data_IF_700702506455
#
_entry.id   IF_700702506455
#
_cell.length_a   1.000
_cell.length_b   1.000
_cell.length_c   1.000
_cell.angle_alpha   90.00
_cell.angle_beta   90.00
_cell.angle_gamma   90.00
#
_symmetry.space_group_name_H-M   'P 1'
#
loop_
_entity.id
_entity.type
_entity.pdbx_description
1 polymer ?
#
# COMPACT_ATOMS: atom_id res chain seq x y z
N UNK A 1 -46.51 22.04 -21.34
CA UNK A 1 -46.47 21.12 -22.07
C UNK A 1 -45.99 21.17 -22.98
N UNK A 2 -44.88 20.58 -23.07
CA UNK A 2 -43.81 19.88 -23.63
C UNK A 2 -44.13 20.13 -25.00
N UNK A 3 -42.39 20.09 -25.56
CA UNK A 3 -41.21 19.42 -25.56
C UNK A 3 -39.43 20.12 -25.62
N UNK A 4 -38.89 20.44 -25.31
CA UNK A 4 -38.01 19.20 -24.91
C UNK A 4 -37.32 18.63 -26.59
N UNK A 5 -36.39 19.77 -27.49
CA UNK A 5 -35.14 19.12 -28.05
C UNK A 5 -34.31 18.79 -27.96
N UNK A 6 -33.86 17.43 -27.56
CA UNK A 6 -33.20 16.53 -27.55
C UNK A 6 -31.80 17.15 -28.19
N UNK A 7 -31.01 17.12 -27.24
CA UNK A 7 -29.68 16.96 -27.77
C UNK A 7 -29.26 15.42 -27.53
N UNK A 8 -28.51 15.05 -28.88
CA UNK A 8 -28.15 13.93 -29.16
C UNK A 8 -26.87 13.54 -27.99
N UNK A 9 -27.54 12.49 -27.66
CA UNK A 9 -26.38 11.16 -26.14
C UNK A 9 -25.92 10.82 -27.68
N UNK A 10 -24.62 10.95 -27.97
CA UNK A 10 -23.83 10.13 -28.92
C UNK A 10 -23.22 8.79 -28.13
N UNK A 11 -23.73 8.01 -29.10
CA UNK A 11 -23.07 6.41 -29.01
C UNK A 11 -22.48 5.99 -27.22
N UNK A 12 -23.34 4.98 -27.19
CA UNK A 12 -23.02 3.65 -26.92
C UNK A 12 -22.16 3.25 -27.25
N UNK A 13 -21.01 2.92 -26.69
CA UNK A 13 -19.64 2.23 -26.88
C UNK A 13 -20.10 0.93 -25.47
N UNK A 14 -20.76 -0.42 -26.60
CA UNK A 14 -20.59 -1.81 -25.83
C UNK A 14 -19.50 -2.31 -26.76
N UNK A 15 -18.54 -2.01 -26.14
CA UNK A 15 -16.97 -3.39 -26.27
C UNK A 15 -16.13 -3.87 -25.53
N UNK A 16 -16.96 -5.37 -25.07
CA UNK A 16 -16.58 -6.19 -24.73
C UNK A 16 -15.03 -6.55 -24.80
N UNK A 17 -14.46 -6.42 -23.44
CA UNK A 17 -12.68 -7.09 -24.06
C UNK A 17 -12.14 -7.71 -22.80
N UNK A 18 -12.19 -8.87 -23.07
CA UNK A 18 -11.89 -9.92 -21.98
C UNK A 18 -11.87 -10.08 -20.53
N UNK A 19 -13.11 -10.93 -19.94
CA UNK A 19 -12.31 -11.62 -18.88
C UNK A 19 -10.88 -11.91 -18.99
N UNK A 20 -9.98 -11.26 -18.56
CA UNK A 20 -8.88 -11.26 -17.70
C UNK A 20 -8.62 -12.75 -17.31
N UNK A 21 -8.97 -13.96 -17.72
CA UNK A 21 -8.25 -15.25 -17.05
C UNK A 21 -7.21 -14.81 -16.62
N UNK A 22 -7.71 -14.77 -15.02
CA UNK A 22 -6.15 -15.06 -13.84
C UNK A 22 -5.56 -16.24 -14.47
N UNK A 23 -4.64 -16.48 -14.85
CA UNK A 23 -3.99 -17.61 -15.19
C UNK A 23 -3.77 -18.06 -13.44
N UNK A 24 -4.08 -19.50 -12.93
CA UNK A 24 -3.58 -19.57 -11.59
C UNK A 24 -1.73 -20.02 -11.76
N UNK A 25 -1.67 -18.70 -11.82
CA UNK A 25 -0.23 -18.20 -11.59
C UNK A 25 0.47 -18.35 -9.94
N UNK A 26 0.77 -19.36 -9.57
CA UNK A 26 1.46 -19.90 -8.37
C UNK A 26 1.17 -19.03 -7.12
N UNK A 27 0.19 -18.74 -6.33
CA UNK A 27 -0.73 -17.97 -5.67
C UNK A 27 0.59 -17.57 -4.46
N UNK A 28 1.68 -16.33 -5.09
CA UNK A 28 2.42 -16.40 -3.67
C UNK A 28 1.63 -15.45 -2.76
N UNK A 29 1.29 -16.05 -1.23
CA UNK A 29 0.18 -15.59 -0.44
C UNK A 29 1.22 -14.45 0.26
N UNK A 30 0.09 -13.31 -0.52
CA UNK A 30 0.84 -11.82 -0.38
C UNK A 30 0.70 -10.94 1.43
N UNK A 31 1.88 -11.50 2.05
CA UNK A 31 1.50 -11.11 3.27
C UNK A 31 1.77 -9.48 3.87
N UNK A 32 0.65 -8.89 4.25
CA UNK A 32 0.87 -7.50 4.60
C UNK A 32 0.66 -7.39 6.11
N UNK A 33 1.98 -6.78 6.72
CA UNK A 33 2.04 -6.54 8.21
C UNK A 33 2.25 -5.13 8.66
N UNK A 34 1.73 -4.65 9.33
CA UNK A 34 1.58 -3.10 9.89
C UNK A 34 2.15 -3.11 11.12
N UNK A 35 3.11 -2.64 12.32
CA UNK A 35 3.27 -2.44 13.36
C UNK A 35 3.69 -1.07 13.81
N UNK A 36 3.45 -1.16 15.34
CA UNK A 36 3.95 0.24 15.82
C UNK A 36 4.96 0.36 16.40
N UNK A 37 5.88 0.98 16.12
CA UNK A 37 7.27 1.13 16.35
C UNK A 37 7.50 1.97 17.15
N UNK A 38 7.94 2.54 18.30
CA UNK A 38 8.25 3.46 19.52
C UNK A 38 9.46 4.19 18.41
N UNK A 39 9.45 5.82 18.56
CA UNK A 39 10.30 5.97 18.30
C UNK A 39 11.46 5.61 18.05
N UNK A 40 11.91 5.56 19.37
CA UNK A 40 13.49 4.96 20.41
C UNK A 40 13.92 4.23 19.14
N UNK A 41 13.19 3.25 18.81
CA UNK A 41 13.25 1.69 18.43
C UNK A 41 13.42 2.36 16.70
N UNK A 42 12.48 2.78 16.10
CA UNK A 42 13.04 3.56 14.93
C UNK A 42 14.26 3.46 13.89
N UNK A 43 15.22 3.88 14.93
CA UNK A 43 16.65 4.47 14.43
C UNK A 43 17.81 3.07 14.26
N UNK A 44 17.30 2.20 15.21
CA UNK A 44 18.01 1.08 15.08
C UNK A 44 17.57 -0.17 14.25
N UNK A 45 16.05 0.07 13.93
CA UNK A 45 15.75 -0.51 13.20
C UNK A 45 16.38 0.13 11.43
N UNK A 46 15.92 1.32 11.36
CA UNK A 46 16.92 1.88 9.89
C UNK A 46 18.33 1.80 9.87
N UNK A 47 18.99 1.83 10.54
CA UNK A 47 20.24 1.73 11.08
C UNK A 47 21.13 2.73 10.57
N UNK A 48 22.43 3.22 10.88
CA UNK A 48 23.00 4.57 9.95
C UNK A 48 22.98 4.31 8.75
N UNK A 49 22.53 5.14 7.97
CA UNK A 49 22.42 5.48 6.35
C UNK A 49 21.47 4.36 5.82
N UNK A 50 20.40 3.48 6.40
CA UNK A 50 19.43 2.30 6.17
C UNK A 50 20.55 1.25 6.11
N UNK A 51 21.42 1.09 6.39
CA UNK A 51 21.85 -0.22 6.28
C UNK A 51 21.56 -1.30 6.79
N UNK A 52 20.90 -1.28 8.31
CA UNK A 52 20.01 -2.85 8.38
C UNK A 52 19.26 -2.72 8.27
N UNK A 53 17.92 -1.67 7.83
CA UNK A 53 16.82 -2.11 6.91
C UNK A 53 17.16 -2.58 5.80
N UNK A 54 17.99 -2.18 5.26
CA UNK A 54 18.54 -2.84 3.58
C UNK A 54 18.94 -4.44 3.64
N UNK A 55 19.54 -4.62 4.94
CA UNK A 55 20.32 -6.28 5.13
C UNK A 55 19.09 -6.96 5.58
N UNK A 56 18.04 -6.38 6.82
CA UNK A 56 16.69 -6.99 6.96
C UNK A 56 15.66 -7.48 5.80
N UNK A 57 15.66 -6.23 4.71
CA UNK A 57 14.86 -6.46 3.47
C UNK A 57 15.44 -7.43 2.54
N UNK A 58 16.80 -7.76 2.70
CA UNK A 58 17.83 -8.71 1.58
C UNK A 58 17.72 -10.19 2.05
N UNK A 59 18.01 -10.39 3.17
CA UNK A 59 17.77 -11.53 4.15
C UNK A 59 16.68 -12.00 4.17
N UNK A 60 15.69 -11.05 4.26
CA UNK A 60 14.30 -11.33 4.12
C UNK A 60 13.42 -11.46 2.68
N UNK A 61 13.72 -11.01 1.85
CA UNK A 61 13.00 -10.83 0.56
C UNK A 61 12.22 -9.75 0.73
N UNK A 62 11.68 -9.47 2.09
CA UNK A 62 10.52 -8.59 2.33
C UNK A 62 10.51 -7.34 1.95
N UNK A 63 9.89 -6.27 1.65
CA UNK A 63 9.87 -5.27 1.33
C UNK A 63 9.28 -4.21 2.89
N UNK A 64 10.14 -3.46 3.56
CA UNK A 64 9.97 -3.20 4.68
C UNK A 64 9.75 -1.19 4.29
N UNK A 65 8.67 -0.87 4.90
CA UNK A 65 8.68 0.94 5.02
C UNK A 65 8.23 1.22 6.56
N UNK A 66 9.00 2.44 6.86
CA UNK A 66 8.53 3.42 7.94
C UNK A 66 7.58 4.50 7.21
N UNK A 67 6.21 4.55 8.05
CA UNK A 67 5.57 5.81 7.84
C UNK A 67 6.64 6.66 8.08
N UNK A 68 6.42 8.54 7.72
CA UNK A 68 6.92 9.46 8.24
C UNK A 68 6.10 9.98 9.85
N UNK A 69 7.10 10.73 10.44
CA UNK A 69 7.09 10.95 11.63
C UNK A 69 5.31 11.74 11.76
N UNK A 70 4.86 12.15 10.69
CA UNK A 70 3.73 12.59 10.67
C UNK A 70 2.30 11.75 10.28
N UNK A 71 2.76 10.49 10.02
CA UNK A 71 1.72 9.76 9.17
C UNK A 71 1.57 8.65 10.59
N UNK A 72 0.85 9.11 11.17
CA UNK A 72 -0.07 8.55 12.71
C UNK A 72 -0.53 7.37 11.99
N UNK A 73 -1.30 6.29 12.94
CA UNK A 73 -2.42 5.75 13.10
C UNK A 73 -3.34 5.54 13.48
N UNK A 74 -4.85 6.44 13.14
CA UNK A 74 -5.36 7.09 13.83
C UNK A 74 -5.99 6.19 14.82
N UNK A 75 -6.58 7.53 15.58
CA UNK A 75 -7.06 6.67 16.88
C UNK A 75 -5.54 6.28 17.90
N UNK A 76 -4.34 6.78 18.17
CA UNK A 76 -3.51 6.52 18.76
C UNK A 76 -3.16 7.95 18.98
N UNK A 77 -2.99 8.00 20.58
CA UNK A 77 -2.84 9.43 21.54
C UNK A 77 -1.06 9.80 20.71
N UNK A 78 -0.70 11.09 21.12
CA UNK A 78 0.66 11.30 19.99
C UNK A 78 1.68 11.12 20.78
N UNK A 79 1.83 9.58 20.95
CA UNK A 79 3.01 8.81 20.95
C UNK A 79 3.74 9.06 19.98
N UNK A 80 5.19 9.34 20.01
CA UNK A 80 6.30 8.91 18.91
C UNK A 80 6.45 7.52 18.59
N UNK A 81 5.22 6.75 17.79
CA UNK A 81 5.28 5.79 17.04
C UNK A 81 5.28 5.85 16.05
N UNK A 82 6.44 5.42 15.10
CA UNK A 82 6.37 4.93 13.71
C UNK A 82 5.59 3.92 13.27
N UNK A 83 4.87 3.28 12.23
CA UNK A 83 4.22 2.42 11.41
C UNK A 83 5.02 1.93 10.60
N UNK A 84 5.86 0.41 10.77
CA UNK A 84 6.35 0.06 10.15
C UNK A 84 5.40 -1.35 9.29
N UNK A 85 5.79 -0.79 7.82
CA UNK A 85 4.99 -2.27 7.25
C UNK A 85 5.80 -2.98 6.54
N UNK A 86 5.22 -4.19 6.35
CA UNK A 86 6.38 -5.40 5.93
C UNK A 86 4.89 -5.97 4.90
N UNK A 87 5.70 -6.31 3.71
CA UNK A 87 5.17 -7.14 2.40
C UNK A 87 6.32 -8.07 1.69
N UNK A 88 5.78 -9.33 1.79
CA UNK A 88 6.10 -10.13 1.29
C UNK A 88 5.42 -10.71 0.33
#
# INVERSE_FOLDING_TARGET
MDEGTEDPTTATETQQLCPRETSPTKQADLIYLKVLVPSIAAGAIIGKGGEAIAQIQNETGAKIKLSKLNDFYPGNLPYDHYLLTVLR
#
